data_IF_851626471044
#
_entry.id   IF_851626471044
#
_cell.length_a   1.000
_cell.length_b   1.000
_cell.length_c   1.000
_cell.angle_alpha   90.00
_cell.angle_beta   90.00
_cell.angle_gamma   90.00
#
_symmetry.space_group_name_H-M   'P 1'
#
loop_
_entity.id
_entity.type
_entity.pdbx_description
1 polymer ?
#
# COMPACT_ATOMS: atom_id res chain seq x y z
N UNK A 1 -21.52 45.20 23.03
CA UNK A 1 -20.92 44.02 22.49
C UNK A 1 -21.90 42.99 23.30
N UNK A 2 -22.94 42.27 22.33
CA UNK A 2 -23.35 41.03 23.11
C UNK A 2 -23.71 39.82 23.23
N UNK A 3 -23.84 39.38 23.88
CA UNK A 3 -23.99 38.04 24.49
C UNK A 3 -23.31 37.18 23.47
N UNK A 4 -23.65 36.93 22.13
CA UNK A 4 -23.60 36.45 21.03
C UNK A 4 -21.65 36.79 20.24
N UNK A 5 -21.72 37.82 20.59
CA UNK A 5 -20.29 38.48 20.40
C UNK A 5 -19.00 38.09 21.19
N UNK A 6 -19.22 38.16 22.15
CA UNK A 6 -18.73 37.79 23.63
C UNK A 6 -18.48 35.97 23.71
N UNK A 7 -19.47 35.29 23.47
CA UNK A 7 -19.41 33.84 23.24
C UNK A 7 -18.33 33.46 22.19
N UNK A 8 -18.72 34.10 20.50
CA UNK A 8 -18.52 34.18 19.57
C UNK A 8 -16.49 34.27 19.72
N UNK A 9 -16.01 35.45 20.41
CA UNK A 9 -14.85 35.88 20.51
C UNK A 9 -13.89 34.58 21.32
N UNK A 10 -15.49 34.38 22.64
CA UNK A 10 -14.22 33.01 23.10
C UNK A 10 -14.12 32.08 23.03
N UNK A 11 -14.82 31.35 21.91
CA UNK A 11 -14.47 30.20 20.98
C UNK A 11 -13.62 30.46 20.17
N UNK A 12 -13.35 31.87 19.00
CA UNK A 12 -12.09 31.99 18.58
C UNK A 12 -10.82 31.65 19.19
N UNK A 13 -10.44 32.70 20.75
CA UNK A 13 -9.06 32.68 21.10
C UNK A 13 -9.20 31.06 21.62
N UNK A 14 -10.26 30.08 21.98
CA UNK A 14 -10.21 28.88 22.82
C UNK A 14 -9.62 28.01 21.15
N UNK A 15 -9.95 28.19 19.95
CA UNK A 15 -9.47 27.64 19.07
C UNK A 15 -7.86 28.49 18.13
N UNK A 16 -7.98 29.29 18.82
CA UNK A 16 -6.09 29.66 18.55
C UNK A 16 -5.30 29.62 19.34
N UNK A 17 -5.54 29.63 20.71
CA UNK A 17 -5.29 28.74 21.85
C UNK A 17 -4.82 27.09 21.21
N UNK A 18 -5.57 26.56 20.92
CA UNK A 18 -5.56 25.30 20.79
C UNK A 18 -4.64 24.82 19.56
N UNK A 19 -4.58 25.87 18.32
CA UNK A 19 -4.48 26.02 17.24
C UNK A 19 -2.79 25.89 17.58
N UNK A 20 -2.46 26.72 18.34
CA UNK A 20 -0.92 27.37 19.08
C UNK A 20 -0.61 26.36 19.78
N UNK A 21 -0.87 25.74 20.60
CA UNK A 21 -0.65 24.53 21.29
C UNK A 21 -0.35 23.21 20.06
N UNK A 22 -1.33 22.64 18.91
CA UNK A 22 -0.82 22.18 18.06
C UNK A 22 0.46 21.85 17.21
N UNK A 23 0.46 23.39 17.09
CA UNK A 23 1.86 23.72 16.12
C UNK A 23 3.00 23.80 17.06
N UNK A 24 2.95 24.07 18.48
CA UNK A 24 4.47 23.84 19.17
C UNK A 24 4.50 22.45 19.76
N UNK A 25 3.04 21.26 19.60
CA UNK A 25 3.94 19.66 19.86
C UNK A 25 3.85 19.37 17.94
N UNK A 26 3.23 19.70 17.03
CA UNK A 26 3.28 19.85 15.68
C UNK A 26 5.30 19.36 15.21
N UNK A 27 5.95 20.88 15.97
CA UNK A 27 7.53 21.11 15.90
C UNK A 27 8.17 20.41 16.57
N UNK A 28 7.75 19.87 17.91
CA UNK A 28 8.97 19.04 18.50
C UNK A 28 8.37 17.94 18.72
N UNK A 29 7.41 17.21 18.43
CA UNK A 29 6.93 15.79 17.56
C UNK A 29 6.44 15.43 16.74
N UNK A 30 6.87 15.79 15.24
CA UNK A 30 7.04 15.30 14.00
C UNK A 30 8.12 14.13 13.52
N UNK A 31 8.08 12.67 13.95
CA UNK A 31 8.98 12.18 13.10
C UNK A 31 8.53 11.97 12.04
N UNK A 32 7.72 11.98 11.45
CA UNK A 32 7.04 12.00 9.69
C UNK A 32 8.27 12.69 8.84
N UNK A 33 9.14 14.03 9.53
CA UNK A 33 9.92 14.66 9.02
C UNK A 33 11.16 13.97 8.49
N UNK A 34 11.84 13.07 9.48
CA UNK A 34 12.93 12.15 9.12
C UNK A 34 12.65 10.83 8.76
N UNK A 35 11.54 10.27 8.20
CA UNK A 35 11.03 9.09 7.74
C UNK A 35 10.67 9.35 6.34
N UNK A 36 10.72 10.78 5.85
CA UNK A 36 10.69 10.87 4.27
C UNK A 36 11.90 10.56 3.92
N UNK A 37 13.03 10.49 4.02
CA UNK A 37 14.14 9.86 2.91
C UNK A 37 13.87 8.64 2.70
N UNK A 38 13.52 8.69 1.39
CA UNK A 38 13.18 7.19 0.80
C UNK A 38 14.50 6.13 0.82
N UNK A 39 14.94 5.23 1.63
CA UNK A 39 15.47 4.57 1.45
C UNK A 39 15.76 3.64 0.23
N UNK A 40 16.09 3.98 -0.44
CA UNK A 40 16.83 3.47 -2.12
C UNK A 40 17.88 2.26 -1.13
N UNK A 41 16.82 0.80 -0.79
CA UNK A 41 17.73 -0.18 -0.93
C UNK A 41 18.55 -0.25 -2.10
N UNK A 42 19.77 0.19 -2.03
CA UNK A 42 20.83 -0.51 -3.07
C UNK A 42 20.37 -1.71 -3.35
N UNK A 43 20.43 -2.99 -2.69
CA UNK A 43 20.29 -4.07 -3.09
C UNK A 43 18.86 -4.47 -3.84
N UNK A 44 18.03 -3.79 -4.12
CA UNK A 44 17.44 -4.08 -5.22
C UNK A 44 17.33 -2.77 -6.46
N UNK A 45 18.34 -1.85 -6.34
CA UNK A 45 18.14 -1.07 -7.36
C UNK A 45 19.18 -1.70 -8.86
N UNK A 46 19.73 -2.78 -8.77
CA UNK A 46 20.25 -3.02 -9.39
C UNK A 46 19.93 -5.09 -9.68
N UNK A 47 19.00 -5.15 -9.40
CA UNK A 47 18.73 -6.43 -9.47
C UNK A 47 18.30 -6.86 -10.91
N UNK A 48 19.14 -7.56 -11.88
CA UNK A 48 18.86 -7.82 -12.73
C UNK A 48 18.81 -9.99 -12.87
N UNK A 49 17.61 -10.06 -13.87
CA UNK A 49 17.12 -11.56 -13.73
C UNK A 49 18.40 -12.02 -14.34
N UNK A 50 18.50 -13.02 -13.53
CA UNK A 50 20.06 -14.28 -14.19
C UNK A 50 18.90 -14.88 -15.24
N UNK A 51 19.87 -15.35 -16.30
CA UNK A 51 19.34 -16.35 -16.92
C UNK A 51 19.05 -17.45 -16.54
N UNK A 52 17.75 -17.94 -15.87
CA UNK A 52 16.91 -18.67 -15.28
C UNK A 52 17.52 -19.85 -15.93
N UNK A 53 16.85 -19.74 -17.27
CA UNK A 53 17.02 -21.02 -18.59
C UNK A 53 17.98 -21.61 -18.72
N UNK A 54 19.01 -21.39 -17.75
CA UNK A 54 20.53 -21.31 -17.65
C UNK A 54 21.22 -22.68 -16.36
N UNK A 55 19.99 -22.14 -15.74
CA UNK A 55 20.53 -22.35 -13.75
C UNK A 55 19.49 -23.68 -13.85
N UNK A 56 19.94 -25.00 -14.65
CA UNK A 56 19.02 -26.33 -14.80
C UNK A 56 20.06 -26.90 -13.84
N UNK A 57 19.66 -27.28 -12.39
CA UNK A 57 20.20 -27.39 -11.43
C UNK A 57 18.74 -28.54 -11.25
N UNK A 58 18.46 -29.04 -10.57
CA UNK A 58 17.32 -30.34 -10.13
C UNK A 58 16.86 -29.34 -9.13
N UNK A 59 16.01 -28.74 -8.97
CA UNK A 59 15.54 -27.61 -8.22
C UNK A 59 14.70 -28.38 -7.20
N UNK A 60 15.09 -27.91 -5.55
CA UNK A 60 14.71 -28.76 -4.56
C UNK A 60 13.01 -28.41 -4.53
N UNK A 61 12.24 -30.03 -4.54
CA UNK A 61 10.61 -29.41 -4.52
C UNK A 61 10.47 -28.46 -3.98
N UNK A 62 10.53 -28.46 -2.53
CA UNK A 62 10.33 -26.98 -1.90
C UNK A 62 10.43 -25.28 -2.92
N UNK A 63 11.83 -25.67 -3.21
CA UNK A 63 11.91 -24.62 -4.29
C UNK A 63 11.18 -24.48 -5.15
N UNK A 64 10.45 -25.33 -6.33
CA UNK A 64 9.95 -25.48 -7.05
C UNK A 64 8.48 -24.95 -6.68
N UNK A 65 8.03 -25.63 -5.50
CA UNK A 65 6.43 -25.67 -5.35
C UNK A 65 6.42 -23.69 -5.04
N UNK A 66 7.15 -23.42 -4.16
CA UNK A 66 7.46 -21.87 -4.10
C UNK A 66 7.59 -20.99 -5.32
N UNK A 67 8.06 -21.41 -6.41
CA UNK A 67 7.94 -20.96 -8.12
C UNK A 67 6.53 -21.00 -8.69
N UNK A 68 5.91 -22.40 -8.69
CA UNK A 68 4.70 -22.58 -8.44
C UNK A 68 3.47 -21.32 -7.91
N UNK A 69 3.81 -21.20 -6.81
CA UNK A 69 2.74 -20.17 -6.34
C UNK A 69 3.38 -19.09 -6.75
N UNK A 70 4.67 -18.68 -7.51
CA UNK A 70 4.83 -17.23 -7.47
C UNK A 70 3.80 -17.28 -9.30
N UNK A 71 3.89 -17.95 -9.79
CA UNK A 71 3.12 -18.39 -11.53
C UNK A 71 1.63 -18.33 -10.91
N UNK A 72 1.08 -18.55 -9.97
CA UNK A 72 -0.31 -18.69 -9.60
C UNK A 72 -0.87 -17.15 -9.17
N UNK A 73 0.13 -16.58 -8.68
CA UNK A 73 0.12 -15.25 -8.66
C UNK A 73 0.32 -14.22 -9.59
N UNK A 74 0.97 -14.80 -10.75
CA UNK A 74 0.89 -14.25 -12.23
C UNK A 74 -0.06 -14.09 -13.05
N UNK A 75 -0.90 -15.50 -13.04
CA UNK A 75 -2.09 -15.72 -13.37
C UNK A 75 -3.66 -15.20 -12.85
N UNK A 76 -3.25 -14.95 -11.05
CA UNK A 76 -4.38 -14.50 -10.52
C UNK A 76 -4.68 -13.19 -11.33
N UNK A 77 -2.95 -12.35 -11.23
CA UNK A 77 -3.11 -10.84 -11.47
C UNK A 77 -3.84 -11.07 -12.85
N UNK A 78 -3.33 -11.83 -13.90
CA UNK A 78 -3.71 -11.74 -14.99
C UNK A 78 -4.98 -11.67 -14.80
N UNK A 79 -5.86 -12.37 -14.45
CA UNK A 79 -7.91 -12.45 -14.39
C UNK A 79 -7.69 -11.48 -13.83
N UNK A 80 -7.85 -10.74 -12.82
CA UNK A 80 -7.70 -9.84 -11.96
C UNK A 80 -7.75 -8.24 -12.85
N UNK A 81 -6.79 -8.32 -13.50
CA UNK A 81 -7.09 -7.03 -14.62
C UNK A 81 -7.55 -7.15 -15.38
N UNK A 82 -7.85 -9.15 -15.90
CA UNK A 82 -9.61 -8.66 -16.86
C UNK A 82 -10.36 -8.34 -16.74
N UNK A 83 -10.72 -8.40 -15.31
CA UNK A 83 -11.95 -8.31 -14.29
C UNK A 83 -12.51 -6.40 -13.75
N UNK A 84 -11.19 -5.96 -13.58
CA UNK A 84 -11.16 -4.31 -12.90
C UNK A 84 -10.76 -3.65 -13.54
N UNK A 85 -9.34 -3.98 -14.58
CA UNK A 85 -8.52 -3.19 -15.85
C UNK A 85 -9.75 -2.50 -16.40
N UNK A 86 -9.27 -1.71 -17.25
CA UNK A 86 -9.29 -1.26 -18.46
C UNK A 86 -9.13 -1.90 -19.57
N UNK A 87 -9.39 -1.68 -21.23
CA UNK A 87 -8.16 -1.89 -22.01
C UNK A 87 -7.11 -1.19 -22.17
N UNK A 88 -6.97 -0.36 -21.56
CA UNK A 88 -5.67 0.38 -21.81
C UNK A 88 -5.20 0.55 -20.73
N UNK A 89 -5.30 -0.26 -19.45
CA UNK A 89 -5.29 0.00 -18.20
C UNK A 89 -5.34 -1.39 -17.40
N UNK A 90 -4.68 -2.31 -17.35
CA UNK A 90 -4.86 -3.09 -16.02
C UNK A 90 -4.79 -3.11 -14.43
N UNK A 91 -4.28 -2.09 -14.24
CA UNK A 91 -4.46 -1.55 -12.59
C UNK A 91 -5.69 -0.17 -12.70
N UNK A 92 -6.71 0.07 -13.55
CA UNK A 92 -7.27 0.96 -13.62
C UNK A 92 -8.15 0.95 -12.54
N UNK A 93 -8.82 0.03 -11.59
CA UNK A 93 -9.28 0.30 -10.58
C UNK A 93 -8.44 0.89 -9.25
N UNK A 94 -7.71 0.57 -8.99
CA UNK A 94 -6.35 1.11 -7.97
C UNK A 94 -6.29 2.22 -8.77
N UNK A 95 -5.97 3.14 -9.75
CA UNK A 95 -5.74 4.07 -10.21
C UNK A 95 -6.76 5.13 -9.62
N UNK A 96 -7.91 4.80 -10.29
CA UNK A 96 -9.77 5.51 -10.36
C UNK A 96 -9.87 5.61 -8.69
N UNK A 97 -9.79 4.77 -7.99
CA UNK A 97 -9.78 4.64 -6.42
C UNK A 97 -8.69 5.55 -5.67
N UNK A 98 -7.58 5.65 -6.10
CA UNK A 98 -6.77 6.47 -5.84
C UNK A 98 -7.10 7.99 -6.17
N UNK A 99 -7.72 8.54 -7.25
CA UNK A 99 -7.82 9.66 -8.12
C UNK A 99 -8.70 9.97 -6.97
N UNK A 100 -10.02 9.38 -7.16
CA UNK A 100 -11.38 9.71 -6.39
C UNK A 100 -10.91 10.24 -4.93
N UNK A 101 -10.23 9.51 -4.08
CA UNK A 101 -9.64 9.93 -3.07
C UNK A 101 -8.96 10.99 -3.11
N UNK A 102 -8.04 11.06 -3.99
CA UNK A 102 -7.17 12.25 -3.82
C UNK A 102 -5.73 11.99 -3.19
N UNK A 103 -5.33 10.73 -3.31
CA UNK A 103 -4.06 10.07 -3.67
C UNK A 103 -3.44 9.14 -3.90
N UNK A 104 -2.63 9.13 -3.72
CA UNK A 104 -1.25 8.27 -5.25
C UNK A 104 -1.72 6.95 -4.61
N UNK A 105 -1.42 6.51 -6.13
CA UNK A 105 -1.94 4.54 -6.58
C UNK A 105 -1.24 3.66 -5.16
N UNK A 106 0.05 4.11 -4.86
CA UNK A 106 0.64 2.95 -3.89
C UNK A 106 0.09 3.34 -2.53
N UNK A 107 -0.60 4.17 -2.50
CA UNK A 107 -1.00 4.36 -0.99
C UNK A 107 -2.31 3.79 -1.33
N UNK A 108 -3.13 4.25 -2.29
CA UNK A 108 -4.49 3.35 -2.45
C UNK A 108 -3.98 1.78 -2.61
N UNK A 109 -3.67 1.01 -2.62
CA UNK A 109 -2.46 -0.67 -2.71
C UNK A 109 -2.65 -0.49 -1.36
N UNK A 110 -1.57 0.37 -1.09
CA UNK A 110 -1.73 -0.05 0.75
C UNK A 110 -2.43 -0.52 1.92
N UNK A 111 -3.80 0.48 1.26
CA UNK A 111 -5.00 0.34 2.08
C UNK A 111 -5.79 -0.70 1.68
N UNK A 112 -5.64 -1.44 0.48
CA UNK A 112 -6.42 -2.70 0.48
C UNK A 112 -5.43 -3.88 0.73
N UNK A 113 -3.90 -3.47 0.84
CA UNK A 113 -3.24 -4.73 1.68
C UNK A 113 -3.33 -4.73 2.93
N UNK A 114 -3.62 -3.36 3.63
CA UNK A 114 -4.03 -3.34 4.88
C UNK A 114 -5.15 -4.38 5.66
N UNK A 115 -6.08 -4.20 4.48
CA UNK A 115 -7.64 -4.80 4.55
C UNK A 115 -7.31 -6.27 5.07
N UNK A 116 -6.29 -6.47 3.91
CA UNK A 116 -6.14 -8.24 4.20
C UNK A 116 -5.41 -8.64 5.64
N UNK A 117 -4.27 -8.16 5.76
CA UNK A 117 -3.27 -8.41 6.56
C UNK A 117 -4.58 -8.15 8.16
N UNK A 118 -5.64 -7.11 8.19
CA UNK A 118 -6.74 -7.18 9.32
C UNK A 118 -7.27 -8.47 8.97
N UNK A 119 -7.66 -9.19 7.65
CA UNK A 119 -8.44 -10.21 7.45
C UNK A 119 -7.76 -11.14 7.93
N UNK A 120 -6.34 -11.64 8.24
CA UNK A 120 -5.79 -12.84 8.62
C UNK A 120 -5.65 -12.66 10.02
N UNK A 121 -5.35 -10.99 10.71
CA UNK A 121 -5.74 -10.94 12.27
C UNK A 121 -6.53 -11.54 13.21
N UNK A 122 -7.80 -11.28 12.23
CA UNK A 122 -9.21 -12.00 12.57
C UNK A 122 -8.59 -13.83 12.14
N UNK A 123 -8.64 -14.09 11.52
CA UNK A 123 -8.05 -15.41 11.19
C UNK A 123 -7.27 -15.93 12.59
N UNK A 124 -6.46 -15.28 12.52
CA UNK A 124 -5.47 -15.60 13.99
C UNK A 124 -5.93 -15.64 15.11
N UNK A 125 -7.05 -14.96 15.39
CA UNK A 125 -7.88 -14.46 16.86
C UNK A 125 -8.77 -15.90 16.88
N UNK A 126 -9.61 -16.48 15.90
CA UNK A 126 -11.05 -17.13 15.78
C UNK A 126 -10.63 -18.37 15.09
N UNK A 127 -9.62 -18.15 14.57
CA UNK A 127 -9.38 -20.27 13.56
C UNK A 127 -10.04 -19.98 12.27
N UNK A 128 -10.99 -18.53 12.28
CA UNK A 128 -11.99 -18.93 11.28
C UNK A 128 -12.31 -17.72 10.39
N UNK A 129 -12.46 -18.05 9.13
CA UNK A 129 -12.66 -16.60 7.69
C UNK A 129 -13.89 -17.27 7.22
N UNK A 130 -14.96 -16.34 7.19
CA UNK A 130 -16.50 -16.81 6.48
C UNK A 130 -16.45 -16.91 4.78
N UNK A 131 -15.47 -15.70 4.42
CA UNK A 131 -15.77 -15.48 2.60
C UNK A 131 -14.71 -15.84 2.06
N UNK A 132 -13.62 -15.64 2.35
CA UNK A 132 -12.50 -16.05 1.77
C UNK A 132 -11.10 -16.54 2.05
N UNK A 133 -11.10 -17.59 1.79
CA UNK A 133 -10.18 -18.20 2.74
C UNK A 133 -9.10 -18.14 3.29
N UNK A 134 -7.48 -18.74 3.98
CA UNK A 134 -6.28 -18.35 4.73
C UNK A 134 -5.16 -18.25 3.26
N UNK A 135 -5.82 -18.56 2.76
CA UNK A 135 -4.76 -19.39 1.21
C UNK A 135 -4.73 -18.16 0.35
N UNK A 136 -6.14 -17.93 -0.16
CA UNK A 136 -6.50 -16.71 -1.04
C UNK A 136 -6.55 -15.60 -0.56
N UNK A 137 -6.24 -15.27 1.32
CA UNK A 137 -5.53 -14.14 1.64
C UNK A 137 -4.34 -13.88 1.81
N UNK A 138 -3.66 -15.09 1.54
CA UNK A 138 -2.27 -14.79 1.41
C UNK A 138 -1.46 -14.55 0.38
N UNK A 139 -2.09 -14.87 -0.62
CA UNK A 139 -1.85 -14.67 -2.43
C UNK A 139 -2.45 -13.67 -2.96
N UNK A 140 -3.70 -12.70 -2.18
CA UNK A 140 -3.31 -11.22 -2.18
C UNK A 140 -2.75 -10.43 -1.56
N UNK A 141 -2.02 -10.80 -0.56
CA UNK A 141 -1.31 -9.79 0.31
C UNK A 141 0.09 -10.21 -0.70
N UNK A 142 0.63 -11.28 -1.07
CA UNK A 142 1.84 -11.16 -1.88
C UNK A 142 1.47 -10.37 -3.14
N UNK A 143 0.49 -10.55 -4.25
CA UNK A 143 -0.19 -9.55 -5.13
C UNK A 143 0.08 -8.08 -4.75
N UNK A 144 -0.84 -7.82 -3.59
CA UNK A 144 -0.89 -6.31 -3.56
C UNK A 144 0.50 -5.71 -2.86
N UNK A 145 1.58 -6.35 -2.04
CA UNK A 145 2.71 -5.99 -2.07
C UNK A 145 3.49 -5.86 -3.01
N UNK A 146 3.40 -6.47 -4.35
CA UNK A 146 3.81 -6.19 -5.69
C UNK A 146 3.49 -5.31 -6.67
N UNK A 147 1.76 -4.95 -6.60
CA UNK A 147 1.11 -3.69 -6.88
C UNK A 147 1.45 -2.23 -6.23
N UNK A 148 2.06 -2.40 -4.97
CA UNK A 148 2.53 -1.16 -4.39
C UNK A 148 3.87 -0.87 -4.56
N UNK A 149 4.69 -1.98 -4.62
CA UNK A 149 6.21 -1.60 -5.43
C UNK A 149 5.85 -1.08 -6.76
N UNK A 150 5.34 -1.96 -7.97
CA UNK A 150 5.19 -1.22 -8.93
C UNK A 150 4.82 -0.01 -9.33
N UNK A 151 3.80 0.55 -8.06
CA UNK A 151 3.13 1.58 -8.72
C UNK A 151 3.95 2.80 -7.82
N UNK A 152 4.49 2.78 -6.78
CA UNK A 152 5.71 3.18 -6.00
C UNK A 152 6.76 3.86 -6.67
N UNK A 153 7.59 2.23 -7.59
CA UNK A 153 8.34 2.92 -8.25
C UNK A 153 7.83 3.75 -9.67
N UNK A 154 6.15 3.31 -9.92
CA UNK A 154 5.92 4.80 -11.28
C UNK A 154 5.71 6.13 -10.82
N UNK A 155 4.99 6.49 -9.41
CA UNK A 155 5.44 7.90 -8.21
C UNK A 155 6.46 7.88 -8.89
N UNK A 156 7.11 7.06 -8.51
CA UNK A 156 8.88 7.98 -8.31
C UNK A 156 9.55 8.24 -9.80
N UNK A 157 9.47 7.54 -10.62
CA UNK A 157 10.08 7.97 -12.16
C UNK A 157 8.85 9.15 -12.51
N UNK A 158 7.75 9.79 -12.09
CA UNK A 158 7.08 10.89 -12.63
C UNK A 158 7.42 12.15 -12.06
N UNK A 159 7.71 12.01 -10.33
CA UNK A 159 8.26 13.41 -9.78
C UNK A 159 9.62 13.52 -9.98
N UNK A 160 10.90 13.03 -11.01
CA UNK A 160 11.87 13.03 -11.71
C UNK A 160 12.50 13.97 -12.29
N UNK A 161 11.12 14.86 -13.71
CA UNK A 161 11.03 15.23 -14.51
C UNK A 161 11.25 16.78 -14.10
#
# INVERSE_FOLDING_TARGET
MTELEAANHALRSAVESRLAGCQAAMEETNPRSSCASAEQSETYSEWTPPDYARLARATHPTSQAFCDLCDQIKDMHRKKSADYGSATDPLANIRNGAEFVGIEAWRAAMVRLSDKVTRLQTYCRTGRLEHEGVEDTLMDLASYSLLVLLTHREARNQGGS
#
